data_IF_521196018616
#
_entry.id   IF_521196018616
#
_cell.length_a   1.000
_cell.length_b   1.000
_cell.length_c   1.000
_cell.angle_alpha   90.00
_cell.angle_beta   90.00
_cell.angle_gamma   90.00
#
_symmetry.space_group_name_H-M   'P 1'
#
loop_
_entity.id
_entity.type
_entity.pdbx_description
1 polymer ?
#
# COMPACT_ATOMS: atom_id res chain seq x y z
N UNK A 1 -14.30 -15.75 -13.59
CA UNK A 1 -12.77 -15.35 -13.02
C UNK A 1 -13.45 -13.77 -11.95
N UNK A 2 -12.54 -13.36 -11.51
CA UNK A 2 -12.72 -12.31 -10.50
C UNK A 2 -12.29 -10.62 -11.30
N UNK A 3 -11.64 -11.20 -12.24
CA UNK A 3 -11.29 -9.58 -12.68
C UNK A 3 -11.56 -8.29 -12.81
N UNK A 4 -12.99 -8.94 -13.51
CA UNK A 4 -13.78 -7.73 -13.71
C UNK A 4 -14.24 -6.87 -12.72
N UNK A 5 -14.83 -7.79 -12.11
CA UNK A 5 -15.45 -7.03 -10.18
C UNK A 5 -14.34 -6.83 -9.21
N UNK A 6 -13.44 -7.43 -9.42
CA UNK A 6 -11.78 -6.58 -8.78
C UNK A 6 -11.61 -5.43 -9.23
N UNK A 7 -11.70 -4.89 -10.69
CA UNK A 7 -11.35 -3.70 -11.61
C UNK A 7 -12.25 -2.48 -11.50
N UNK A 8 -13.47 -3.18 -11.02
CA UNK A 8 -14.76 -2.47 -10.24
C UNK A 8 -14.60 -1.77 -8.71
N UNK A 9 -14.01 -2.77 -8.20
CA UNK A 9 -13.73 -2.12 -6.49
C UNK A 9 -12.16 -1.91 -6.54
N UNK A 10 -11.44 -1.61 -7.49
CA UNK A 10 -10.13 -1.29 -7.39
C UNK A 10 -9.65 0.17 -6.40
N UNK A 11 -10.46 1.17 -6.87
CA UNK A 11 -10.32 2.33 -5.73
C UNK A 11 -10.62 2.03 -4.33
N UNK A 12 -11.66 1.40 -4.14
CA UNK A 12 -12.20 1.09 -2.78
C UNK A 12 -10.92 -0.36 -1.90
N UNK A 13 -10.26 -1.29 -2.99
CA UNK A 13 -9.16 -2.24 -2.56
C UNK A 13 -7.70 -1.16 -1.80
N UNK A 14 -7.56 -0.54 -3.04
CA UNK A 14 -6.11 0.66 -2.68
C UNK A 14 -6.32 1.05 -1.89
N UNK A 15 -7.81 1.81 -0.93
CA UNK A 15 -7.98 3.11 0.09
C UNK A 15 -7.77 1.48 1.28
N UNK A 16 -8.11 0.39 1.54
CA UNK A 16 -8.46 -0.34 2.09
C UNK A 16 -6.91 -1.02 2.63
N UNK A 17 -6.22 -1.46 1.22
CA UNK A 17 -4.79 -1.74 1.17
C UNK A 17 -3.72 -0.44 1.68
N UNK A 18 -4.10 0.70 1.63
CA UNK A 18 -3.41 1.83 2.26
C UNK A 18 -3.72 2.09 3.56
N UNK A 19 -4.60 1.90 4.12
CA UNK A 19 -5.17 1.61 5.55
C UNK A 19 -4.38 0.51 5.99
N UNK A 20 -4.47 -0.65 5.74
CA UNK A 20 -3.80 -1.81 6.31
C UNK A 20 -1.96 -1.52 6.38
N UNK A 21 -1.45 -0.62 5.59
CA UNK A 21 -0.24 -0.82 5.00
C UNK A 21 0.03 0.76 6.25
N UNK A 22 -0.87 1.57 6.69
CA UNK A 22 -0.36 2.31 7.19
C UNK A 22 -0.49 1.75 8.96
N UNK A 23 -1.57 1.40 9.30
CA UNK A 23 -1.69 0.50 10.68
C UNK A 23 -1.14 -0.59 10.73
N UNK A 24 -0.37 -1.56 10.20
CA UNK A 24 0.43 -2.30 10.49
C UNK A 24 1.75 -1.31 11.72
N UNK A 25 2.15 -2.40 12.49
CA UNK A 25 2.99 -1.59 13.64
C UNK A 25 4.63 -2.38 13.05
N UNK A 26 4.80 -2.89 12.30
CA UNK A 26 5.84 -3.55 11.71
C UNK A 26 6.90 -2.27 10.87
N UNK A 27 8.43 -2.57 10.82
CA UNK A 27 8.79 -1.58 10.53
C UNK A 27 9.03 -1.85 9.04
N UNK A 28 9.64 -2.65 8.30
CA UNK A 28 10.09 -2.67 6.83
C UNK A 28 8.98 -3.96 6.18
N UNK A 29 8.39 -4.44 6.45
CA UNK A 29 7.23 -5.69 6.02
C UNK A 29 7.50 -6.68 6.84
N UNK A 30 5.67 -7.33 7.06
CA UNK A 30 5.38 -8.33 7.61
C UNK A 30 4.87 -8.79 6.32
N UNK A 31 4.17 -10.44 6.93
CA UNK A 31 3.82 -11.13 5.95
C UNK A 31 2.40 -10.76 6.16
N UNK A 32 1.57 -9.83 7.11
CA UNK A 32 0.32 -9.80 7.06
C UNK A 32 -0.09 -8.07 6.22
N UNK A 33 0.86 -7.51 5.99
CA UNK A 33 0.80 -6.27 5.06
C UNK A 33 1.27 -6.45 3.61
N UNK A 34 2.84 -6.00 3.99
CA UNK A 34 3.82 -5.85 2.25
C UNK A 34 4.81 -7.54 2.11
N UNK A 35 4.31 -8.55 2.98
CA UNK A 35 5.69 -9.16 3.28
C UNK A 35 6.38 -9.42 4.12
N UNK A 36 7.42 -10.74 3.98
CA UNK A 36 8.64 -10.90 4.93
C UNK A 36 9.47 -10.00 4.48
N UNK A 37 10.72 -9.18 5.36
CA UNK A 37 11.18 -7.86 5.24
C UNK A 37 13.15 -9.01 4.13
N UNK A 38 13.07 -10.12 4.43
CA UNK A 38 13.88 -10.44 4.24
C UNK A 38 13.91 -10.92 2.10
N UNK A 39 12.32 -10.75 1.91
CA UNK A 39 12.10 -11.20 0.27
C UNK A 39 11.63 -10.21 -0.41
N UNK A 40 11.81 -8.80 0.57
CA UNK A 40 10.86 -7.69 -0.83
C UNK A 40 12.11 -6.59 -0.40
N UNK A 41 12.99 -6.47 0.36
CA UNK A 41 14.37 -5.43 0.46
C UNK A 41 14.26 -4.08 1.68
N UNK A 42 14.84 -3.13 2.08
CA UNK A 42 14.20 -2.54 2.83
C UNK A 42 13.95 -1.34 2.45
N UNK A 43 13.35 -0.63 3.80
CA UNK A 43 12.19 0.16 3.49
C UNK A 43 10.80 -0.10 2.49
N UNK A 44 10.39 -1.01 2.00
CA UNK A 44 9.72 -1.89 1.14
C UNK A 44 8.01 -1.13 1.78
N UNK A 45 7.91 -1.51 2.95
CA UNK A 45 6.53 -0.74 3.68
C UNK A 45 6.44 0.44 3.32
N UNK A 46 7.51 1.42 3.66
CA UNK A 46 7.33 2.96 3.06
C UNK A 46 7.12 3.22 1.91
N UNK A 47 8.17 2.69 0.59
CA UNK A 47 7.76 2.76 -0.96
C UNK A 47 6.17 2.60 -1.14
N UNK A 48 5.62 1.15 -0.55
CA UNK A 48 4.37 1.16 -0.74
C UNK A 48 3.25 1.78 -0.28
N UNK A 49 3.34 2.36 1.01
CA UNK A 49 2.85 3.17 1.39
C UNK A 49 2.70 4.60 0.71
N UNK A 50 3.73 4.81 0.46
CA UNK A 50 3.80 6.15 -1.04
C UNK A 50 3.10 5.77 -2.24
N UNK A 51 2.99 4.78 -2.81
CA UNK A 51 2.71 4.31 -4.07
C UNK A 51 1.27 4.45 -3.85
N UNK A 52 0.80 4.01 -2.73
CA UNK A 52 -0.49 3.82 -2.35
C UNK A 52 -1.39 5.22 -1.95
N UNK A 53 -0.82 5.78 -1.62
CA UNK A 53 -0.71 7.68 -1.67
C UNK A 53 -1.18 8.17 -2.80
N UNK A 54 -0.34 8.01 -3.26
CA UNK A 54 -0.15 8.62 -4.97
C UNK A 54 -1.20 8.03 -5.30
N UNK A 55 -2.14 6.63 -5.57
CA UNK A 55 -2.76 6.01 -6.30
C UNK A 55 -4.20 6.51 -5.55
N UNK A 56 -4.38 6.61 -4.79
CA UNK A 56 -5.81 7.04 -3.57
C UNK A 56 -5.90 8.66 -3.73
N UNK A 57 -4.85 9.23 -4.47
CA UNK A 57 -4.73 10.90 -4.85
C UNK A 57 -4.62 11.47 -3.28
N UNK A 58 -3.96 11.07 -2.16
CA UNK A 58 -3.85 11.08 -0.74
C UNK A 58 -2.08 12.25 -0.62
N UNK A 59 -1.60 11.92 -1.75
CA UNK A 59 -0.52 13.06 -1.61
C UNK A 59 -1.06 14.31 -1.41
N UNK A 60 0.17 15.14 -0.43
CA UNK A 60 -0.39 16.47 -0.48
C UNK A 60 0.58 17.00 -1.08
N UNK A 61 0.33 17.89 -2.53
CA UNK A 61 0.78 18.53 -2.87
C UNK A 61 2.61 19.27 -2.69
N UNK A 62 3.10 18.67 -2.56
CA UNK A 62 4.79 18.86 -2.59
C UNK A 62 5.46 20.51 -2.56
N UNK A 63 4.94 21.12 -1.18
CA UNK A 63 5.38 22.78 -1.54
C UNK A 63 6.94 22.86 -1.37
N UNK A 64 7.31 23.11 -2.06
CA UNK A 64 9.25 23.58 -2.35
C UNK A 64 9.53 23.87 -1.29
#
# INVERSE_FOLDING_TARGET
GFSQRLFELHDTLLEAALELVTDCRCRDGCPACVGPPGEIGPETKAVTRRLLKLLTKQEKSFET
#
